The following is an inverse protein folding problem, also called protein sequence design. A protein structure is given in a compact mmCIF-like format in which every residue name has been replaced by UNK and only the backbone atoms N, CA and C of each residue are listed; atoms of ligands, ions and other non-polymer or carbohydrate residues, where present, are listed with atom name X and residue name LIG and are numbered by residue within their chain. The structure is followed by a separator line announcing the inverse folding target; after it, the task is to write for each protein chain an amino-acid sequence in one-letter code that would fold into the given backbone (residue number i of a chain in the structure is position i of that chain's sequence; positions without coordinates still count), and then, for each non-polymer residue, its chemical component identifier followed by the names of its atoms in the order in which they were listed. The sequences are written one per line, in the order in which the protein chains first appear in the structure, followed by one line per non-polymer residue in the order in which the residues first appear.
data_IF_800640719738
#
_entry.id   IF_800640719738
#
_cell.length_a   1.000
_cell.length_b   1.000
_cell.length_c   1.000
_cell.angle_alpha   90.00
_cell.angle_beta   90.00
_cell.angle_gamma   90.00
#
_symmetry.space_group_name_H-M   'P 1'
#
loop_
_entity.id
_entity.type
_entity.pdbx_description
1 polymer ?
#
# COMPACT_ATOMS: atom_id res chain seq x y z
N UNK A 1 -5.20 13.50 -20.85
CA UNK A 1 -4.30 12.59 -19.79
C UNK A 1 -2.87 13.55 -20.08
N UNK A 2 -2.16 13.57 -19.87
CA UNK A 2 -0.57 13.88 -19.77
C UNK A 2 0.04 12.51 -20.18
N UNK A 3 0.99 12.70 -20.83
CA UNK A 3 1.93 11.29 -21.01
C UNK A 3 2.04 10.44 -19.99
N UNK A 4 2.37 11.44 -18.90
CA UNK A 4 2.67 10.80 -17.34
C UNK A 4 1.60 10.24 -16.94
N UNK A 5 0.71 10.94 -16.72
CA UNK A 5 -0.63 10.11 -16.07
C UNK A 5 -1.09 8.71 -16.76
N UNK A 6 -0.79 8.77 -18.07
CA UNK A 6 -0.92 7.55 -19.30
C UNK A 6 -0.32 6.45 -18.50
N UNK A 7 1.32 6.58 -18.67
CA UNK A 7 2.30 6.01 -17.84
C UNK A 7 1.91 5.23 -16.67
N UNK A 8 1.91 5.97 -15.56
CA UNK A 8 1.43 5.96 -14.14
C UNK A 8 0.30 4.70 -14.19
N UNK A 9 -0.34 4.74 -14.94
CA UNK A 9 -1.96 4.28 -14.48
C UNK A 9 -1.92 2.80 -15.47
N UNK A 10 -0.82 2.85 -16.38
CA UNK A 10 -0.82 1.89 -16.96
C UNK A 10 0.56 0.62 -16.87
N UNK A 11 0.47 1.21 -15.37
CA UNK A 11 1.67 0.47 -14.63
C UNK A 11 1.52 -0.85 -14.38
N UNK A 12 2.51 -1.32 -14.42
CA UNK A 12 2.68 -3.14 -13.98
C UNK A 12 2.19 -2.95 -12.29
N UNK A 13 2.50 -2.38 -11.71
CA UNK A 13 2.36 -2.20 -10.02
C UNK A 13 0.84 -2.15 -9.64
N UNK A 14 -0.38 -1.63 -10.26
CA UNK A 14 -1.73 -2.11 -10.31
C UNK A 14 -2.30 -3.31 -10.42
N UNK A 15 -1.98 -4.12 -11.79
CA UNK A 15 -1.92 -5.35 -11.35
C UNK A 15 -1.76 -6.11 -10.43
N UNK A 16 -0.42 -5.86 -9.93
CA UNK A 16 -0.02 -6.55 -8.98
C UNK A 16 -0.75 -6.08 -7.75
N UNK A 17 -1.06 -4.71 -7.16
CA UNK A 17 -1.48 -4.35 -6.21
C UNK A 17 -3.23 -5.37 -6.13
N UNK A 18 -3.68 -5.04 -7.02
CA UNK A 18 -5.31 -5.98 -7.20
C UNK A 18 -4.91 -7.38 -6.79
N UNK A 19 -4.29 -7.99 -7.37
CA UNK A 19 -3.65 -9.22 -7.27
C UNK A 19 -3.27 -9.68 -5.68
N UNK A 20 -2.62 -8.91 -4.84
CA UNK A 20 -2.20 -9.01 -3.49
C UNK A 20 -3.60 -8.91 -2.92
N UNK A 21 -4.39 -7.85 -3.16
CA UNK A 21 -5.95 -7.59 -2.15
C UNK A 21 -6.45 -8.96 -2.69
N UNK A 22 -6.31 -9.18 -3.72
CA UNK A 22 -7.24 -10.89 -3.91
C UNK A 22 -6.87 -12.17 -2.97
N UNK A 23 -5.42 -12.14 -2.62
CA UNK A 23 -4.38 -12.88 -2.25
C UNK A 23 -5.17 -13.03 -0.55
N UNK A 24 -4.93 -11.29 -0.26
CA UNK A 24 -5.45 -11.20 1.29
C UNK A 24 -6.95 -11.55 1.46
N UNK A 25 -7.57 -11.11 1.06
CA UNK A 25 -8.84 -11.63 0.86
C UNK A 25 -9.82 -12.62 1.15
N UNK A 26 -8.91 -14.08 0.13
CA UNK A 26 -8.87 -14.89 0.94
C UNK A 26 -8.13 -16.05 1.91
N UNK A 27 -7.75 -15.14 2.46
CA UNK A 27 -7.16 -15.99 3.97
C UNK A 27 -8.17 -15.47 4.68
N UNK A 28 -8.57 -16.80 5.06
CA UNK A 28 -9.74 -17.35 6.04
C UNK A 28 -9.36 -17.05 7.84
N UNK A 29 -9.65 -16.05 7.83
CA UNK A 29 -9.11 -15.41 9.51
C UNK A 29 -9.96 -15.80 10.47
N UNK A 30 -10.74 -16.91 9.74
CA UNK A 30 -11.93 -17.58 11.52
C UNK A 30 -11.06 -19.12 11.78
N UNK A 31 -10.11 -19.16 10.70
CA UNK A 31 -9.47 -20.38 10.95
C UNK A 31 -8.06 -20.43 11.66
N UNK A 32 -7.61 -19.08 11.80
CA UNK A 32 -6.41 -18.70 12.31
C UNK A 32 -6.44 -18.84 13.97
N UNK A 33 -5.90 -19.55 14.90
CA UNK A 33 -6.64 -19.24 16.22
C UNK A 33 -5.02 -18.69 17.22
N UNK A 34 -4.23 -18.28 16.87
CA UNK A 34 -2.96 -17.96 16.92
C UNK A 34 -3.17 -16.27 16.80
N UNK A 35 -3.21 -15.25 17.89
CA UNK A 35 -3.40 -14.08 18.05
C UNK A 35 -2.28 -13.29 17.18
N UNK A 36 -1.44 -13.60 17.22
CA UNK A 36 -0.07 -12.97 16.99
C UNK A 36 0.16 -12.84 15.50
N UNK A 37 -0.28 -14.01 14.66
CA UNK A 37 -0.72 -14.22 13.50
C UNK A 37 -1.99 -13.35 12.77
N UNK A 38 -3.14 -13.67 13.96
CA UNK A 38 -3.86 -12.53 13.59
C UNK A 38 -4.20 -11.15 13.05
N UNK A 39 -2.48 -10.19 14.32
CA UNK A 39 -2.28 -9.13 14.76
C UNK A 39 -1.41 -9.12 13.71
N UNK A 40 -0.72 -10.14 12.92
CA UNK A 40 0.33 -9.84 11.89
C UNK A 40 -0.34 -9.55 10.28
N UNK A 41 -1.52 -10.00 9.68
CA UNK A 41 -2.69 -10.25 9.23
C UNK A 41 -3.10 -8.90 9.42
N UNK A 42 -3.73 -8.63 10.13
CA UNK A 42 -4.65 -7.42 10.37
C UNK A 42 -3.68 -6.09 10.09
N UNK A 43 -2.10 -6.13 10.55
CA UNK A 43 -1.42 -4.96 10.03
C UNK A 43 -0.95 -4.80 8.82
N UNK A 44 -1.56 -5.99 7.80
CA UNK A 44 -0.78 -5.80 6.28
C UNK A 44 -2.05 -5.43 5.61
N UNK A 45 -3.20 -5.81 6.35
CA UNK A 45 -4.34 -5.22 5.59
C UNK A 45 -4.29 -3.80 5.73
N UNK A 46 -4.11 -2.75 6.45
CA UNK A 46 -3.83 -1.70 7.05
C UNK A 46 -3.01 -0.86 6.47
N UNK A 47 -1.88 -1.98 6.33
CA UNK A 47 -0.57 -1.19 5.34
C UNK A 47 -1.26 -1.32 3.92
N UNK A 48 -1.69 -2.08 3.25
CA UNK A 48 -2.41 -1.89 1.77
C UNK A 48 -3.51 -1.04 1.47
N UNK A 49 -4.53 -0.87 2.87
CA UNK A 49 -5.51 0.16 2.74
C UNK A 49 -5.05 1.54 2.53
N UNK A 50 -4.03 2.14 3.10
CA UNK A 50 -3.23 2.80 3.44
C UNK A 50 -2.30 3.32 2.15
N UNK A 51 -1.91 2.38 1.52
CA UNK A 51 -1.24 2.42 0.62
C UNK A 51 -2.07 2.87 -1.28
N UNK A 52 -3.34 1.79 -1.03
CA UNK A 52 -4.15 2.76 -1.89
C UNK A 52 -4.56 3.59 -1.51
N UNK A 53 -4.87 4.19 -0.35
CA UNK A 53 -5.25 5.79 -0.21
C UNK A 53 -3.87 6.64 -1.08
N UNK A 54 -3.09 6.26 -0.73
CA UNK A 54 -1.84 6.99 -0.77
C UNK A 54 -1.65 7.45 -2.24
N UNK A 55 -2.18 6.17 -3.08
CA UNK A 55 -1.26 5.98 -4.42
C UNK A 55 -2.81 7.17 -5.38
N UNK A 56 -3.88 7.30 -4.93
CA UNK A 56 -4.69 8.16 -5.28
C UNK A 56 -4.50 9.65 -5.58
N UNK A 57 -3.48 9.91 -4.32
CA UNK A 57 -3.28 11.23 -3.71
C UNK A 57 -1.76 11.75 -5.17
N UNK A 58 -0.93 10.52 -5.54
CA UNK A 58 -0.02 10.71 -6.27
C UNK A 58 -0.29 11.88 -7.16
N UNK A 59 0.81 12.98 -7.45
CA UNK A 59 0.62 13.67 -8.76
C UNK A 59 1.39 12.96 -9.55
N UNK A 60 0.76 12.21 -10.89
CA UNK A 60 1.62 11.23 -12.14
C UNK A 60 2.69 12.09 -12.70
N UNK A 61 2.73 13.52 -13.00
CA UNK A 61 3.21 14.49 -13.58
C UNK A 61 4.51 15.43 -12.86
N UNK A 62 4.32 15.19 -12.06
CA UNK A 62 6.12 15.44 -11.08
C UNK A 62 6.53 14.46 -10.29
N UNK A 63 6.23 13.06 -10.64
CA UNK A 63 6.89 12.08 -10.29
C UNK A 63 7.84 11.30 -11.41
N UNK A 64 8.91 10.78 -10.98
CA UNK A 64 9.44 9.88 -11.62
C UNK A 64 9.35 8.41 -12.64
N UNK A 65 8.73 7.93 -13.34
CA UNK A 65 8.12 7.09 -13.93
C UNK A 65 8.91 5.63 -13.33
N UNK A 66 9.99 5.59 -13.22
CA UNK A 66 10.89 4.70 -12.42
C UNK A 66 10.74 3.86 -11.34
N UNK A 67 9.67 4.83 -10.23
CA UNK A 67 9.52 4.39 -9.24
C UNK A 67 8.84 3.63 -8.66
N UNK A 68 7.75 3.05 -9.58
CA UNK A 68 6.42 2.03 -8.94
C UNK A 68 7.19 0.85 -9.24
N UNK A 69 7.95 0.45 -10.35
CA UNK A 69 8.90 -0.97 -10.62
C UNK A 69 9.46 -1.01 -8.70
N UNK A 70 10.01 -0.22 -8.31
CA UNK A 70 10.49 -0.66 -6.89
C UNK A 70 9.26 -1.31 -6.27
N UNK A 71 7.81 -0.53 -6.11
CA UNK A 71 6.64 -0.63 -5.35
C UNK A 71 6.46 -2.22 -5.90
N UNK A 72 6.41 -2.34 -7.20
CA UNK A 72 5.82 -3.56 -7.96
C UNK A 72 6.35 -4.72 -7.39
N UNK A 73 8.13 -4.91 -6.97
CA UNK A 73 8.58 -5.64 -6.49
C UNK A 73 8.53 -6.12 -5.20
N UNK A 74 8.36 -5.15 -4.52
CA UNK A 74 7.51 -5.50 -2.71
C UNK A 74 5.80 -6.40 -2.43
N UNK A 75 5.28 -5.58 -3.55
CA UNK A 75 4.28 -5.63 -3.31
C UNK A 75 3.77 -7.06 -3.98
N UNK A 76 4.88 -7.95 -5.08
CA UNK A 76 5.01 -9.23 -5.51
C UNK A 76 5.58 -10.27 -4.63
N UNK A 77 6.42 -9.35 -3.98
CA UNK A 77 7.05 -10.56 -2.59
C UNK A 77 5.71 -10.29 -1.31
N UNK A 78 5.33 -9.56 -1.12
CA UNK A 78 4.44 -9.78 0.06
C UNK A 78 3.17 -10.54 -0.26
N UNK A 79 2.59 -10.88 -2.04
CA UNK A 79 1.74 -11.51 -2.50
C UNK A 79 2.13 -13.28 -2.56
N UNK A 80 3.56 -13.48 -2.80
CA UNK A 80 4.44 -15.03 -2.51
C UNK A 80 4.51 -15.07 -1.59
N UNK A 81 4.89 -14.18 -0.12
CA UNK A 81 4.48 -14.76 0.89
C UNK A 81 3.39 -15.18 1.83
N UNK A 82 2.82 -14.22 1.42
CA UNK A 82 0.94 -15.03 1.65
C UNK A 82 0.36 -15.82 0.85
N UNK A 83 0.71 -15.94 -0.17
CA UNK A 83 0.94 -17.56 -0.78
C UNK A 83 1.34 -18.29 0.00
N UNK A 84 2.59 -18.47 0.16
CA UNK A 84 3.37 -19.43 1.08
C UNK A 84 2.44 -19.35 2.23
N UNK A 85 2.28 -18.45 3.07
CA UNK A 85 1.62 -18.97 4.31
C UNK A 85 0.35 -19.40 3.76
N UNK A 86 -0.71 -19.40 3.10
CA UNK A 86 -2.11 -19.74 2.74
C UNK A 86 -1.63 -21.29 2.85
N UNK A 87 -0.18 -21.84 1.74
CA UNK A 87 -0.27 -23.59 1.41
C UNK A 87 0.50 -23.86 3.22
N UNK A 88 1.19 -23.17 3.84
CA UNK A 88 2.08 -24.02 4.53
C UNK A 88 1.48 -23.36 5.90
N UNK A 89 0.80 -22.46 6.10
CA UNK A 89 0.20 -21.86 7.46
C UNK A 89 1.73 -21.47 8.49
N UNK A 90 2.36 -20.98 8.34
CA UNK A 90 3.80 -20.94 9.32
C UNK A 90 3.68 -19.07 8.94
N UNK A 91 3.90 -18.78 10.20
CA UNK A 91 3.85 -17.58 10.90
C UNK A 91 4.80 -16.29 10.04
N UNK A 92 6.24 -17.11 9.61
CA UNK A 92 7.30 -16.53 9.41
C UNK A 92 6.98 -16.19 7.80
N UNK A 93 6.32 -16.78 6.81
CA UNK A 93 6.04 -15.86 5.71
C UNK A 93 5.25 -14.91 5.89
N UNK A 94 4.20 -14.37 6.98
CA UNK A 94 3.48 -13.04 7.26
C UNK A 94 4.83 -12.48 7.78
N UNK A 95 5.22 -12.48 8.79
CA UNK A 95 6.57 -11.45 9.04
C UNK A 95 7.31 -10.78 8.34
N UNK A 96 7.30 -12.20 7.19
CA UNK A 96 8.64 -11.36 5.42
C UNK A 96 7.44 -10.87 4.66
N UNK A 97 6.37 -11.18 4.42
CA UNK A 97 5.31 -10.02 4.18
C UNK A 97 5.14 -8.52 4.97
N UNK A 98 5.05 -8.61 5.70
CA UNK A 98 5.19 -7.88 7.00
C UNK A 98 6.60 -6.99 6.60
N UNK A 99 7.75 -7.67 6.34
CA UNK A 99 8.75 -6.48 6.37
C UNK A 99 9.06 -6.24 4.44
N UNK A 100 8.21 -7.01 4.06
CA UNK A 100 7.94 -6.16 2.86
C UNK A 100 7.49 -5.11 2.39
N UNK A 101 6.43 -5.46 2.75
CA UNK A 101 4.82 -4.42 2.96
C UNK A 101 5.51 -2.89 3.75
N UNK A 102 6.76 -2.94 4.38
CA UNK A 102 7.16 -1.87 5.55
C UNK A 102 8.29 -0.83 4.47
N UNK A 103 8.98 -1.69 3.69
CA UNK A 103 9.92 -0.72 2.36
C UNK A 103 8.99 -0.22 1.41
N UNK A 104 7.65 -1.14 0.85
CA UNK A 104 6.99 -0.43 0.45
C UNK A 104 6.46 0.75 0.73
N UNK A 105 5.61 0.77 2.01
CA UNK A 105 5.50 2.11 2.66
C UNK A 105 6.54 2.96 2.98
N UNK A 106 7.70 2.73 3.36
CA UNK A 106 8.95 3.75 3.32
C UNK A 106 9.43 4.08 1.66
N UNK A 107 9.37 3.36 0.85
CA UNK A 107 9.20 3.82 -0.55
C UNK A 107 8.23 4.83 -0.93
N UNK A 108 7.25 4.66 -0.80
CA UNK A 108 5.76 5.08 -1.39
C UNK A 108 5.92 6.67 -0.81
N UNK A 109 6.04 6.73 0.67
CA UNK A 109 6.79 8.36 1.17
C UNK A 109 7.08 9.09 0.36
N UNK A 110 8.32 9.07 -0.18
CA UNK A 110 8.99 9.71 -1.23
C UNK A 110 8.70 10.13 -2.48
N UNK A 111 7.39 9.86 -2.48
CA UNK A 111 6.46 10.50 -3.77
C UNK A 111 5.66 11.54 -3.89
N UNK A 112 5.40 12.59 -4.31
CA UNK A 112 5.03 14.07 -4.22
C UNK A 112 3.23 13.73 -4.67
N UNK A 113 2.68 14.37 -3.70
CA UNK A 113 0.94 14.26 -3.58
C UNK A 113 0.54 15.19 -4.07
N UNK A 114 -0.68 15.48 -4.49
CA UNK A 114 -1.39 16.86 -5.17
C UNK A 114 -1.61 17.18 -3.27
N UNK A 115 -1.07 18.39 -3.36
CA UNK A 115 -1.27 19.57 -2.04
C UNK A 115 -2.76 19.17 -1.85
N UNK A 116 -3.37 19.04 -0.79
CA UNK A 116 -4.86 18.99 -0.14
C UNK A 116 -5.14 21.03 -0.65
N UNK A 117 -5.90 21.48 -1.45
CA UNK A 117 -6.43 22.60 -1.67
C UNK A 117 -7.04 22.95 -0.08
N UNK A 118 -5.97 23.70 0.28
CA UNK A 118 -6.73 23.98 1.78
C UNK A 118 -7.36 25.76 1.60
N UNK A 119 -8.73 25.71 1.15
CA UNK A 119 -9.21 26.53 1.19
C UNK A 119 -9.26 27.29 2.66
N UNK A 120 -9.09 28.76 2.30
CA UNK A 120 -8.89 29.48 3.29
C UNK A 120 -9.51 29.74 4.38
N UNK A 121 -10.34 28.81 5.09
CA UNK A 121 -11.57 29.05 5.84
C UNK A 121 -11.36 28.84 7.31
N UNK A 122 -9.74 28.60 7.45
CA UNK A 122 -9.55 28.08 9.03
C UNK A 122 -8.75 29.40 9.59
N UNK A 123 -8.44 30.02 9.70
CA UNK A 123 -7.68 31.29 10.00
C UNK A 123 -8.10 32.30 10.89
N UNK A 124 -9.40 32.33 10.93
CA UNK A 124 -9.84 33.48 11.60
C UNK A 124 -10.88 32.69 12.69
N UNK A 125 -10.43 32.33 13.53
CA UNK A 125 -10.89 32.19 14.86
C UNK A 125 -10.25 32.02 15.77
N UNK A 126 -9.36 32.72 16.24
CA UNK A 126 -8.83 32.73 17.09
C UNK A 126 -7.82 34.38 17.72
N UNK A 127 -8.48 35.48 17.02
CA UNK A 127 -8.14 36.43 17.64
C UNK A 127 -9.15 37.50 17.99
N UNK A 128 -10.00 37.48 19.12
CA UNK A 128 -10.72 38.60 20.13
C UNK A 128 -10.82 38.14 21.44
N UNK A 129 -9.84 38.73 21.81
CA UNK A 129 -9.43 38.43 23.59
C UNK A 129 -10.55 39.69 23.75
#
# INVERSE_FOLDING_TARGET
MSRWTTSFNSDQFHASFEKLNKVLNLIDIKNITCDSTLQEIARIKKAIEYIDSYIKLIDPDINILNTLNNLDRYIINTTNELSSFKANKNIVYIQRANSSIDVCLNTIKNFHTVLPKVSGQGINRSTSS
#
